data_IF_221475932692
#
_entry.id   IF_221475932692
#
_cell.length_a   1.000
_cell.length_b   1.000
_cell.length_c   1.000
_cell.angle_alpha   90.00
_cell.angle_beta   90.00
_cell.angle_gamma   90.00
#
_symmetry.space_group_name_H-M   'P 1'
#
loop_
_entity.id
_entity.type
_entity.pdbx_description
1 polymer ?
#
# COMPACT_ATOMS: atom_id res chain seq x y z
N UNK A 1 -9.31 67.61 -19.64
CA UNK A 1 -8.45 67.04 -19.12
C UNK A 1 -9.63 66.19 -18.26
N UNK A 2 -9.92 64.51 -19.44
CA UNK A 2 -10.14 63.65 -19.24
C UNK A 2 -9.62 62.33 -18.29
N UNK A 3 -9.53 61.76 -17.09
CA UNK A 3 -9.38 60.83 -16.62
C UNK A 3 -10.06 59.59 -16.97
N UNK A 4 -9.22 58.81 -17.66
CA UNK A 4 -9.53 57.43 -18.05
C UNK A 4 -9.16 56.60 -16.53
N UNK A 5 -10.34 55.89 -16.12
CA UNK A 5 -10.44 54.68 -14.89
C UNK A 5 -10.22 53.58 -15.80
N UNK A 6 -9.44 52.87 -15.12
CA UNK A 6 -8.69 51.40 -16.14
C UNK A 6 -9.96 50.63 -14.19
N UNK A 7 -10.40 50.18 -14.65
CA UNK A 7 -11.41 48.90 -13.74
C UNK A 7 -10.48 47.81 -14.10
N UNK A 8 -10.03 47.11 -13.46
CA UNK A 8 -9.12 46.02 -13.61
C UNK A 8 -10.11 45.08 -13.82
N UNK A 9 -10.40 44.12 -14.74
CA UNK A 9 -10.75 42.40 -15.00
C UNK A 9 -10.01 41.63 -14.13
N UNK A 10 -9.70 40.84 -13.07
CA UNK A 10 -9.43 40.03 -12.68
C UNK A 10 -9.95 38.44 -13.36
N UNK A 11 -9.22 37.96 -14.01
CA UNK A 11 -8.97 36.90 -14.74
C UNK A 11 -9.53 35.61 -13.45
N UNK A 12 -10.63 35.15 -13.16
CA UNK A 12 -11.09 33.97 -12.98
C UNK A 12 -10.82 32.83 -13.64
N UNK A 13 -9.70 32.74 -13.76
CA UNK A 13 -9.37 31.15 -14.52
C UNK A 13 -8.59 30.25 -14.00
N UNK A 14 -9.31 29.41 -13.21
CA UNK A 14 -8.23 27.72 -12.76
C UNK A 14 -9.28 27.68 -11.35
N UNK A 15 -9.97 26.73 -11.66
CA UNK A 15 -10.52 25.71 -10.96
C UNK A 15 -11.09 24.83 -11.28
N UNK A 16 -11.86 24.19 -12.90
CA UNK A 16 -12.13 23.72 -13.65
C UNK A 16 -11.87 22.11 -14.22
N UNK A 17 -10.32 22.39 -14.26
CA UNK A 17 -9.65 20.65 -14.78
C UNK A 17 -9.58 19.88 -14.40
N UNK A 18 -9.90 19.58 -12.80
CA UNK A 18 -9.35 18.65 -12.06
C UNK A 18 -10.48 17.58 -12.20
N UNK A 19 -11.68 17.93 -12.21
CA UNK A 19 -12.85 17.12 -11.78
C UNK A 19 -12.94 16.29 -13.04
N UNK A 20 -12.49 16.74 -14.44
CA UNK A 20 -12.97 15.78 -15.70
C UNK A 20 -12.52 14.49 -15.63
N UNK A 21 -11.04 14.75 -15.69
CA UNK A 21 -10.12 13.66 -15.03
C UNK A 21 -10.20 12.59 -14.04
N UNK A 22 -10.58 12.75 -13.38
CA UNK A 22 -11.17 11.98 -12.25
C UNK A 22 -12.23 11.10 -12.26
N UNK A 23 -13.35 12.05 -12.82
CA UNK A 23 -14.54 11.16 -13.55
C UNK A 23 -13.82 10.11 -14.66
N UNK A 24 -13.18 10.55 -15.55
CA UNK A 24 -12.61 9.62 -16.89
C UNK A 24 -12.09 8.44 -15.82
N UNK A 25 -11.08 8.39 -15.10
CA UNK A 25 -10.44 7.90 -14.43
C UNK A 25 -11.34 6.55 -13.78
N UNK A 26 -12.65 7.45 -12.71
CA UNK A 26 -13.01 6.46 -12.27
C UNK A 26 -14.05 5.61 -13.40
N UNK A 27 -14.59 5.93 -14.14
CA UNK A 27 -14.83 5.24 -15.04
C UNK A 27 -14.26 4.38 -15.55
N UNK A 28 -12.71 4.46 -15.93
CA UNK A 28 -11.89 2.94 -16.21
C UNK A 28 -12.39 1.92 -15.55
N UNK A 29 -12.27 2.03 -14.12
CA UNK A 29 -12.42 0.65 -13.15
C UNK A 29 -13.62 0.23 -13.47
N UNK A 30 -14.65 0.86 -14.32
CA UNK A 30 -16.29 -0.21 -14.48
C UNK A 30 -15.66 -1.71 -15.67
N UNK A 31 -14.34 -1.46 -16.13
CA UNK A 31 -13.91 -2.80 -16.53
C UNK A 31 -13.34 -3.52 -15.87
N UNK A 32 -14.26 -4.23 -15.93
CA UNK A 32 -13.57 -5.87 -14.81
C UNK A 32 -12.30 -6.07 -15.11
N UNK A 33 -12.08 -6.24 -16.56
CA UNK A 33 -10.31 -6.61 -16.76
C UNK A 33 -9.54 -5.41 -16.05
N UNK A 34 -10.15 -4.19 -15.37
CA UNK A 34 -8.81 -3.62 -14.24
C UNK A 34 -8.58 -4.13 -12.74
N UNK A 35 -9.47 -5.79 -12.51
CA UNK A 35 -9.62 -6.02 -11.67
C UNK A 35 -8.87 -7.30 -11.63
N UNK A 36 -8.24 -7.98 -10.72
CA UNK A 36 -7.48 -9.08 -10.05
C UNK A 36 -8.98 -10.05 -10.16
N UNK A 37 -9.02 -11.15 -10.78
CA UNK A 37 -9.87 -11.87 -10.91
C UNK A 37 -9.50 -13.11 -9.66
N UNK A 38 -9.88 -13.59 -9.00
CA UNK A 38 -9.61 -15.11 -8.14
C UNK A 38 -10.22 -15.95 -7.96
N UNK A 39 -11.37 -16.32 -9.28
CA UNK A 39 -12.46 -16.61 -9.73
C UNK A 39 -13.47 -16.91 -8.16
N UNK A 40 -13.19 -16.20 -7.40
CA UNK A 40 -14.47 -16.58 -6.11
C UNK A 40 -15.43 -15.28 -6.82
N UNK A 41 -17.16 -15.80 -6.01
CA UNK A 41 -18.32 -14.88 -6.00
C UNK A 41 -17.36 -14.03 -4.87
N UNK A 42 -18.44 -12.85 -5.19
CA UNK A 42 -18.32 -11.72 -4.24
C UNK A 42 -19.88 -12.41 -2.82
N UNK A 43 -19.59 -12.59 -1.67
CA UNK A 43 -20.31 -13.36 -0.60
C UNK A 43 -20.23 -12.13 -0.06
N UNK A 44 -21.90 -11.32 -0.06
CA UNK A 44 -22.50 -10.55 0.81
C UNK A 44 -22.62 -10.29 2.07
N UNK A 45 -22.43 -11.67 2.80
CA UNK A 45 -22.23 -11.83 4.47
C UNK A 45 -20.57 -11.68 4.89
N UNK A 46 -19.68 -11.38 3.77
CA UNK A 46 -18.43 -11.30 3.82
C UNK A 46 -18.11 -9.90 4.47
N UNK A 47 -16.76 -9.73 4.88
CA UNK A 47 -15.90 -8.61 5.26
C UNK A 47 -14.88 -8.18 3.52
N UNK A 48 -14.94 -7.05 2.80
CA UNK A 48 -14.17 -7.23 2.04
C UNK A 48 -12.87 -7.19 2.54
N UNK A 49 -11.62 -7.30 1.65
CA UNK A 49 -10.25 -6.44 1.24
C UNK A 49 -10.24 -5.81 0.34
N UNK A 50 -9.59 -4.68 0.53
CA UNK A 50 -8.75 -3.71 -0.49
C UNK A 50 -7.72 -3.71 -0.59
N UNK A 51 -6.93 -4.45 -1.75
CA UNK A 51 -5.34 -4.47 -1.54
C UNK A 51 -4.49 -4.20 -2.99
N UNK A 52 -3.88 -3.21 -2.76
CA UNK A 52 -2.77 -2.48 -3.63
C UNK A 52 -1.65 -3.75 -3.35
N UNK A 53 -1.05 -4.24 -4.63
CA UNK A 53 0.27 -4.92 -4.63
C UNK A 53 0.89 -3.50 -4.90
N UNK A 54 2.56 -4.05 -4.74
CA UNK A 54 3.82 -3.27 -4.72
C UNK A 54 4.02 -3.15 -6.19
N UNK A 55 5.62 -2.21 -6.30
CA UNK A 55 5.80 -2.26 -7.62
C UNK A 55 6.59 -3.60 -8.05
N UNK A 56 6.25 -4.47 -9.58
CA UNK A 56 6.32 -5.23 -10.11
C UNK A 56 7.35 -5.18 -10.96
N UNK A 57 6.91 -3.92 -11.79
CA UNK A 57 7.70 -3.77 -13.33
C UNK A 57 8.79 -3.04 -13.25
N UNK A 58 9.93 -3.88 -14.14
CA UNK A 58 11.10 -2.93 -14.38
C UNK A 58 10.77 -1.67 -15.61
N UNK A 59 11.87 -0.95 -15.43
CA UNK A 59 11.59 0.22 -17.04
C UNK A 59 11.49 -0.55 -18.25
N UNK A 60 10.30 0.06 -19.26
CA UNK A 60 10.74 -0.68 -20.16
C UNK A 60 10.11 0.54 -21.75
N UNK A 61 10.40 -0.32 -22.60
CA UNK A 61 10.17 0.81 -24.05
C UNK A 61 8.83 1.04 -24.13
N UNK A 62 8.27 1.83 -24.97
CA UNK A 62 6.89 1.32 -25.26
C UNK A 62 6.95 1.45 -27.15
N UNK A 63 6.06 1.46 -27.88
CA UNK A 63 6.34 1.65 -29.19
C UNK A 63 6.99 2.44 -29.65
N UNK A 64 7.07 3.58 -29.25
CA UNK A 64 7.87 4.87 -30.03
C UNK A 64 9.60 4.53 -29.77
N UNK A 65 9.49 3.66 -28.57
CA UNK A 65 11.33 3.11 -28.08
C UNK A 65 11.50 4.21 -26.70
N UNK A 66 10.70 5.15 -26.29
CA UNK A 66 10.89 5.93 -25.02
C UNK A 66 10.40 5.09 -23.75
N UNK A 67 11.51 4.95 -22.81
CA UNK A 67 11.46 4.33 -21.52
C UNK A 67 10.35 5.09 -20.81
N UNK A 68 9.47 4.13 -20.54
CA UNK A 68 8.84 4.03 -19.29
C UNK A 68 8.92 3.57 -17.91
N UNK A 69 8.34 4.70 -17.18
CA UNK A 69 8.25 4.81 -16.05
C UNK A 69 7.20 4.15 -15.02
N UNK A 70 5.86 4.08 -15.57
CA UNK A 70 5.11 3.67 -14.91
C UNK A 70 4.26 2.29 -15.74
N UNK A 71 3.70 1.24 -15.03
CA UNK A 71 3.29 -0.31 -15.66
C UNK A 71 2.10 0.59 -16.80
N UNK A 72 2.09 -0.38 -18.09
CA UNK A 72 1.15 -0.77 -19.05
C UNK A 72 0.22 -2.01 -18.13
N UNK A 73 -0.58 -1.65 -18.29
CA UNK A 73 -1.58 -2.29 -17.35
C UNK A 73 -2.62 -3.20 -18.36
N UNK A 74 -2.26 -3.14 -19.97
CA UNK A 74 -3.00 -3.34 -20.76
C UNK A 74 -2.47 -4.71 -21.28
N UNK A 75 -0.80 -4.48 -20.90
CA UNK A 75 0.12 -5.16 -21.27
C UNK A 75 -0.05 -6.69 -20.29
N UNK A 76 -0.05 -7.65 -21.33
CA UNK A 76 -0.48 -9.20 -21.08
C UNK A 76 1.13 -9.87 -20.39
N UNK A 77 1.86 -9.30 -20.55
CA UNK A 77 3.21 -9.40 -20.22
C UNK A 77 4.09 -8.94 -18.66
N UNK A 78 2.95 -8.00 -18.37
CA UNK A 78 3.45 -6.89 -17.32
C UNK A 78 2.63 -7.38 -16.47
N UNK A 79 1.28 -7.76 -16.71
CA UNK A 79 0.01 -8.49 -16.10
C UNK A 79 0.70 -9.94 -15.41
N UNK A 80 1.21 -10.79 -16.13
CA UNK A 80 2.02 -12.08 -15.66
C UNK A 80 3.39 -11.78 -14.95
N UNK A 81 3.91 -10.55 -14.51
CA UNK A 81 4.94 -10.17 -13.35
C UNK A 81 4.06 -9.96 -12.34
N UNK A 82 2.85 -9.14 -12.90
CA UNK A 82 2.16 -8.92 -11.18
C UNK A 82 1.51 -9.93 -10.74
N UNK A 83 1.24 -11.17 -11.17
CA UNK A 83 0.48 -12.23 -10.76
C UNK A 83 0.69 -12.35 -9.20
N UNK A 84 2.21 -12.99 -9.19
CA UNK A 84 2.57 -13.31 -8.15
C UNK A 84 2.29 -12.34 -6.60
N UNK A 85 2.48 -11.01 -7.12
CA UNK A 85 1.58 -9.88 -5.75
C UNK A 85 0.12 -9.86 -5.38
N UNK A 86 -0.27 -10.34 -6.62
CA UNK A 86 -2.09 -10.87 -6.28
C UNK A 86 -2.26 -11.91 -5.91
N UNK A 87 -1.64 -12.91 -5.89
CA UNK A 87 -1.93 -14.39 -5.72
C UNK A 87 -1.21 -14.57 -4.37
N UNK A 88 -0.16 -14.05 -3.73
CA UNK A 88 0.20 -13.72 -2.45
C UNK A 88 -0.75 -13.02 -1.55
N UNK A 89 -1.27 -11.58 -1.92
CA UNK A 89 -2.28 -10.63 -1.43
C UNK A 89 -3.69 -11.83 -1.26
N UNK A 90 -4.01 -12.39 -2.00
CA UNK A 90 -5.25 -13.47 -2.15
C UNK A 90 -4.86 -14.52 -1.39
N UNK A 91 -3.44 -14.98 -0.98
CA UNK A 91 -3.41 -16.01 -0.13
C UNK A 91 -3.69 -15.90 1.42
N UNK A 92 -3.34 -14.25 1.68
CA UNK A 92 -3.22 -13.89 3.01
C UNK A 92 -4.71 -13.31 3.47
N UNK A 93 -5.07 -12.50 2.50
CA UNK A 93 -6.21 -11.88 2.85
C UNK A 93 -7.91 -12.35 2.30
N UNK A 94 -7.74 -13.08 1.66
CA UNK A 94 -9.20 -13.73 0.64
C UNK A 94 -9.50 -14.72 1.19
N UNK A 95 -9.16 -15.40 2.70
CA UNK A 95 -9.34 -16.87 3.13
C UNK A 95 -10.84 -16.13 4.21
N UNK A 96 -10.65 -15.13 4.81
CA UNK A 96 -11.80 -14.88 5.62
C UNK A 96 -12.65 -13.87 5.03
N UNK A 97 -12.89 -13.03 3.57
CA UNK A 97 -13.29 -11.98 3.63
C UNK A 97 -13.21 -12.19 1.93
N UNK A 98 -14.35 -10.98 1.03
CA UNK A 98 -14.10 -10.98 -0.41
C UNK A 98 -12.77 -10.22 -0.71
N UNK A 99 -12.31 -10.31 -1.95
CA UNK A 99 -10.92 -10.11 -2.61
C UNK A 99 -10.92 -8.76 -3.80
N UNK A 100 -10.79 -7.54 -3.31
CA UNK A 100 -10.64 -7.07 -4.32
C UNK A 100 -9.36 -6.17 -4.54
N UNK A 101 -8.75 -5.98 -5.81
CA UNK A 101 -7.37 -6.04 -5.95
C UNK A 101 -7.67 -5.31 -7.74
N UNK A 102 -6.98 -4.08 -7.34
CA UNK A 102 -7.11 -3.49 -8.77
C UNK A 102 -5.11 -3.22 -9.61
N UNK A 103 -5.57 -3.66 -10.98
CA UNK A 103 -4.37 -3.31 -11.75
C UNK A 103 -4.58 -1.60 -12.05
N UNK A 104 -3.05 -0.62 -11.73
CA UNK A 104 -2.70 0.45 -11.67
C UNK A 104 -1.36 0.47 -12.37
N UNK A 105 -0.97 1.83 -12.83
CA UNK A 105 0.09 2.62 -13.25
C UNK A 105 1.06 1.95 -12.17
N UNK A 106 1.03 0.99 -12.00
CA UNK A 106 2.15 1.40 -10.58
C UNK A 106 3.35 1.84 -11.29
N UNK A 107 4.63 2.47 -10.56
CA UNK A 107 5.88 3.16 -10.65
C UNK A 107 6.60 1.60 -10.59
N UNK A 108 7.81 1.93 -11.62
CA UNK A 108 8.89 0.84 -12.06
C UNK A 108 9.67 0.46 -10.50
N UNK A 109 10.42 -0.14 -10.86
CA UNK A 109 11.82 -0.63 -9.92
C UNK A 109 12.61 0.84 -9.92
N UNK A 110 12.91 0.40 -11.34
CA UNK A 110 14.34 1.69 -11.61
C UNK A 110 13.44 3.06 -11.01
N UNK A 111 12.14 3.41 -10.84
CA UNK A 111 12.13 4.39 -10.75
C UNK A 111 12.36 4.92 -9.05
N UNK A 112 12.03 4.07 -8.24
CA UNK A 112 12.51 4.43 -6.98
C UNK A 112 13.97 4.96 -6.67
N UNK A 113 15.01 4.97 -7.44
CA UNK A 113 16.27 5.03 -7.50
C UNK A 113 16.46 6.87 -8.09
N UNK A 114 15.06 7.40 -8.41
CA UNK A 114 15.29 8.30 -9.22
C UNK A 114 15.43 9.62 -7.87
N UNK A 115 15.52 10.56 -8.30
CA UNK A 115 15.28 11.69 -7.35
C UNK A 115 14.59 11.98 -7.61
N UNK A 116 14.02 12.52 -5.82
CA UNK A 116 12.05 13.00 -5.56
C UNK A 116 11.69 13.58 -5.90
N UNK A 117 11.63 14.30 -6.46
CA UNK A 117 10.75 15.13 -7.68
C UNK A 117 10.42 14.76 -8.82
N UNK A 118 11.31 14.13 -9.52
CA UNK A 118 11.33 13.20 -10.85
C UNK A 118 10.26 12.01 -10.19
N UNK A 119 10.44 11.05 -9.48
CA UNK A 119 9.93 10.33 -9.04
C UNK A 119 8.36 10.11 -8.33
N UNK A 120 8.04 11.36 -8.29
CA UNK A 120 6.60 11.72 -7.17
C UNK A 120 6.18 12.39 -8.76
N UNK A 121 6.50 12.40 -9.39
CA UNK A 121 5.88 12.94 -10.91
C UNK A 121 4.39 11.76 -11.31
N UNK A 122 5.80 10.21 -11.11
CA UNK A 122 5.00 8.89 -11.93
C UNK A 122 4.01 8.46 -10.75
N UNK A 123 4.57 8.77 -9.02
CA UNK A 123 3.73 8.27 -8.46
C UNK A 123 2.03 8.76 -8.25
N UNK A 124 2.03 10.12 -8.22
CA UNK A 124 1.22 10.48 -8.47
C UNK A 124 0.02 9.91 -9.59
N UNK A 125 0.50 9.51 -11.13
CA UNK A 125 -0.08 8.13 -11.73
C UNK A 125 -0.77 7.03 -11.20
N UNK A 126 0.36 6.81 -10.43
CA UNK A 126 -0.52 5.37 -9.87
C UNK A 126 -1.21 5.75 -8.79
N UNK A 127 -1.02 6.74 -7.69
CA UNK A 127 -2.02 7.21 -6.97
C UNK A 127 -3.18 7.74 -7.56
N UNK A 128 -3.68 8.35 -8.25
CA UNK A 128 -5.01 8.68 -9.23
C UNK A 128 -5.79 7.67 -9.75
N UNK A 129 -4.37 6.53 -9.92
CA UNK A 129 -5.62 5.38 -10.45
C UNK A 129 -6.09 4.57 -9.79
N UNK A 130 -5.11 4.46 -8.04
CA UNK A 130 -5.18 3.80 -6.88
C UNK A 130 -6.89 4.66 -6.11
N UNK A 131 -6.79 6.21 -6.14
CA UNK A 131 -8.05 6.44 -5.82
C UNK A 131 -9.16 6.50 -6.54
N UNK A 132 -9.29 6.17 -7.82
CA UNK A 132 -9.94 6.16 -8.67
C UNK A 132 -10.66 4.43 -8.29
N UNK A 133 -9.94 3.80 -8.28
CA UNK A 133 -10.25 2.19 -7.87
C UNK A 133 -10.97 2.12 -7.08
N UNK A 134 -9.99 3.04 -5.85
CA UNK A 134 -11.02 2.85 -4.79
C UNK A 134 -12.46 3.18 -4.07
N UNK A 135 -12.76 4.47 -4.91
CA UNK A 135 -14.14 5.23 -5.73
C UNK A 135 -14.50 4.52 -5.71
N UNK A 136 -14.24 3.66 -7.27
CA UNK A 136 -15.27 2.76 -7.69
C UNK A 136 -15.65 1.69 -6.98
N UNK A 137 -14.74 0.80 -5.90
CA UNK A 137 -14.93 0.09 -5.51
C UNK A 137 -15.74 0.42 -3.95
N UNK A 138 -15.93 1.10 -3.73
CA UNK A 138 -16.82 1.94 -2.55
C UNK A 138 -18.55 2.13 -3.09
N UNK A 139 -18.17 2.76 -4.07
CA UNK A 139 -19.84 3.57 -4.30
C UNK A 139 -20.23 2.35 -5.57
N UNK A 140 -19.25 1.03 -6.54
CA UNK A 140 -20.06 0.34 -6.82
C UNK A 140 -20.20 -1.37 -7.09
N UNK A 141 -18.81 -1.72 -5.49
CA UNK A 141 -18.54 -2.91 -5.56
C UNK A 141 -18.56 -3.44 -3.97
N UNK A 142 -18.68 -2.79 -2.87
CA UNK A 142 -18.31 -3.18 -1.95
C UNK A 142 -19.99 -3.45 -1.00
N UNK A 143 -20.66 -2.14 -1.43
CA UNK A 143 -22.05 -2.37 -1.12
C UNK A 143 -22.03 -2.19 0.02
N UNK A 144 -21.77 -1.14 0.89
CA UNK A 144 -21.44 -0.45 1.99
C UNK A 144 -21.07 -1.77 2.90
N UNK A 145 -20.51 -3.09 2.74
CA UNK A 145 -19.91 -4.19 3.72
C UNK A 145 -18.39 -3.03 4.60
N UNK A 146 -18.14 -3.52 5.88
CA UNK A 146 -16.90 -3.48 6.40
C UNK A 146 -15.91 -3.98 5.23
N UNK A 147 -14.92 -3.06 5.45
CA UNK A 147 -13.40 -4.00 4.79
C UNK A 147 -11.89 -3.01 5.87
N UNK A 148 -11.16 -4.32 5.30
CA UNK A 148 -10.14 -4.26 5.44
C UNK A 148 -9.21 -3.49 4.38
N UNK A 149 -8.26 -2.56 4.66
CA UNK A 149 -7.25 -1.45 3.57
C UNK A 149 -6.05 -1.85 3.54
N UNK A 150 -5.85 -2.98 2.68
CA UNK A 150 -4.21 -3.61 2.55
C UNK A 150 -3.26 -3.22 1.67
N UNK A 151 -2.12 -2.80 1.82
CA UNK A 151 -1.22 -2.52 0.75
C UNK A 151 0.30 -2.50 1.11
N UNK A 152 1.33 -3.21 0.24
CA UNK A 152 2.65 -3.63 0.38
C UNK A 152 3.67 -2.94 -0.39
N UNK A 153 4.62 -2.10 -0.26
CA UNK A 153 5.24 -1.35 -0.45
C UNK A 153 4.75 0.05 -0.98
N UNK A 154 4.52 -0.33 -2.27
CA UNK A 154 4.14 0.90 -3.09
C UNK A 154 2.76 1.28 -2.97
N UNK A 155 2.14 -0.32 -2.98
CA UNK A 155 0.89 -0.26 -2.43
C UNK A 155 0.49 0.19 -0.98
N UNK A 156 1.59 0.03 -0.33
CA UNK A 156 0.89 0.84 1.33
C UNK A 156 1.12 1.90 1.13
N UNK A 157 1.90 2.65 0.50
CA UNK A 157 2.47 4.07 0.12
C UNK A 157 0.92 4.56 -0.46
N UNK A 158 0.31 3.68 -0.96
CA UNK A 158 -1.04 4.13 -2.00
C UNK A 158 -2.32 4.18 -0.94
N UNK A 159 -2.03 2.92 -0.05
CA UNK A 159 -3.33 2.84 0.88
C UNK A 159 -3.06 3.75 2.02
N UNK A 160 -1.62 4.41 2.51
CA UNK A 160 -1.42 5.50 3.57
C UNK A 160 -2.38 6.42 3.13
N UNK A 161 -1.99 6.91 2.03
CA UNK A 161 -2.80 8.03 0.99
C UNK A 161 -4.14 8.03 1.32
N UNK A 162 -4.43 6.93 0.33
CA UNK A 162 -6.40 6.58 0.67
C UNK A 162 -6.64 6.71 2.36
N UNK A 163 -6.11 6.46 3.44
CA UNK A 163 -6.08 7.11 4.58
C UNK A 163 -6.20 8.09 5.12
N UNK A 164 -5.28 9.12 4.43
CA UNK A 164 -5.28 10.22 4.64
C UNK A 164 -6.61 11.56 4.17
N UNK A 165 -6.86 10.49 2.99
CA UNK A 165 -7.79 11.17 2.21
C UNK A 165 -9.46 10.88 2.78
N UNK A 166 -9.80 9.72 3.37
CA UNK A 166 -10.64 8.69 3.92
C UNK A 166 -12.03 9.45 4.04
N UNK A 167 -12.95 9.76 3.81
CA UNK A 167 -14.26 10.52 4.72
C UNK A 167 -14.59 9.49 6.03
N UNK A 168 -14.72 10.18 7.43
CA UNK A 168 -15.75 9.89 8.64
C UNK A 168 -16.33 8.63 7.94
N UNK A 169 -17.40 8.75 7.54
CA UNK A 169 -17.88 7.59 6.81
C UNK A 169 -17.91 6.68 6.22
N UNK A 170 -17.05 6.92 5.65
CA UNK A 170 -15.80 5.46 5.35
C UNK A 170 -15.04 4.61 5.94
N UNK A 171 -14.56 5.36 6.96
CA UNK A 171 -13.99 5.16 8.42
C UNK A 171 -14.50 4.27 8.55
N UNK A 172 -15.73 4.84 9.26
CA UNK A 172 -16.25 3.62 10.45
C UNK A 172 -16.73 2.38 10.27
N UNK A 173 -16.46 2.20 8.51
CA UNK A 173 -16.43 0.50 7.94
C UNK A 173 -15.24 0.13 7.75
N UNK A 174 -14.13 0.66 8.41
CA UNK A 174 -12.58 0.21 7.83
C UNK A 174 -12.33 -0.78 9.13
N UNK A 175 -12.29 -1.76 9.14
CA UNK A 175 -12.05 -2.60 9.62
C UNK A 175 -10.60 -2.77 10.65
N UNK A 176 -9.35 -2.65 9.58
CA UNK A 176 -7.75 -2.09 9.97
C UNK A 176 -7.28 -1.87 8.74
N UNK A 177 -6.14 -1.03 9.13
CA UNK A 177 -5.41 -1.05 7.53
C UNK A 177 -3.88 -1.44 8.05
N UNK A 178 -3.29 -2.77 6.77
CA UNK A 178 -2.52 -2.87 6.91
C UNK A 178 -0.89 -1.97 5.68
N UNK A 179 -0.57 -1.64 6.50
CA UNK A 179 0.34 -0.61 5.82
C UNK A 179 1.99 -1.50 5.97
N UNK A 180 1.85 -2.20 4.96
CA UNK A 180 3.57 -3.22 5.25
C UNK A 180 4.51 -2.57 4.27
N UNK A 181 6.10 -2.70 4.55
CA UNK A 181 6.99 -2.59 4.05
C UNK A 181 6.85 -0.66 3.51
N UNK A 182 6.22 0.43 3.87
CA UNK A 182 6.03 1.57 4.07
C UNK A 182 6.10 2.39 4.94
N UNK A 183 7.13 3.16 5.56
CA UNK A 183 6.83 4.01 6.76
C UNK A 183 6.25 5.03 7.20
N UNK A 184 5.28 5.02 8.32
CA UNK A 184 4.27 5.83 8.60
C UNK A 184 4.82 6.71 9.90
N UNK A 185 5.16 8.31 9.13
CA UNK A 185 6.01 9.39 9.78
C UNK A 185 4.66 10.27 11.09
N UNK A 186 5.64 10.48 12.18
CA UNK A 186 5.02 11.51 13.35
C UNK A 186 3.78 12.13 12.32
N UNK A 187 4.52 13.06 11.44
CA UNK A 187 3.89 13.66 10.70
C UNK A 187 2.11 13.13 10.44
N UNK A 188 2.47 11.77 10.15
CA UNK A 188 1.15 11.19 9.65
C UNK A 188 0.42 10.70 10.78
N UNK A 189 1.06 10.74 12.03
CA UNK A 189 0.12 10.36 13.03
C UNK A 189 -0.52 12.18 13.67
N UNK A 190 0.04 12.98 13.44
CA UNK A 190 0.03 14.50 13.74
C UNK A 190 -1.33 14.72 13.07
N UNK A 191 -1.51 14.42 11.93
CA UNK A 191 -1.83 15.02 10.50
C UNK A 191 -3.59 14.35 10.04
N UNK A 192 -3.18 13.00 10.63
CA UNK A 192 -4.67 12.03 10.54
C UNK A 192 -5.03 11.28 11.82
N UNK A 193 -6.23 11.50 11.95
CA UNK A 193 -6.61 10.60 13.70
C UNK A 193 -7.44 9.26 13.38
N UNK A 194 -7.29 9.27 11.73
CA UNK A 194 -7.60 7.51 11.50
C UNK A 194 -6.47 6.64 11.22
N UNK A 195 -5.19 7.43 11.60
CA UNK A 195 -3.88 6.42 11.82
C UNK A 195 -3.47 5.89 13.34
N UNK A 196 -4.13 5.16 13.57
CA UNK A 196 -4.19 4.77 14.75
C UNK A 196 -3.12 3.77 15.20
N UNK A 197 -1.80 3.34 15.83
CA UNK A 197 -1.40 2.08 15.72
C UNK A 197 -2.48 1.26 16.46
N UNK A 198 -2.49 -0.45 16.03
CA UNK A 198 -2.94 -1.26 17.21
C UNK A 198 -2.19 -1.46 18.09
N UNK A 199 -2.82 -2.19 19.60
CA UNK A 199 -2.55 -2.03 20.73
C UNK A 199 -2.57 -3.55 20.98
N UNK A 200 -3.14 -4.62 20.39
CA UNK A 200 -3.16 -5.91 20.21
C UNK A 200 -3.41 -6.66 19.03
N UNK A 201 -3.65 -7.71 19.15
CA UNK A 201 -4.44 -8.30 18.05
C UNK A 201 -5.70 -8.38 17.29
N UNK A 202 -6.88 -7.92 17.84
CA UNK A 202 -7.66 -7.64 17.50
C UNK A 202 -8.93 -6.20 17.61
N UNK A 203 -7.86 -4.96 18.04
CA UNK A 203 -8.83 -3.72 17.89
C UNK A 203 -8.84 -3.93 16.04
N UNK A 204 -9.80 -2.57 16.08
CA UNK A 204 -10.57 -2.72 15.02
C UNK A 204 -10.36 -0.73 14.69
N UNK A 205 -10.85 -0.28 13.19
CA UNK A 205 -10.29 0.80 13.25
C UNK A 205 -8.80 1.33 13.61
N UNK A 206 -7.84 0.59 13.50
CA UNK A 206 -6.30 0.57 13.59
C UNK A 206 -5.46 0.62 12.45
N UNK A 207 -4.43 0.73 12.66
CA UNK A 207 -2.79 0.88 11.03
C UNK A 207 -1.84 -0.07 12.03
N UNK A 208 -1.77 -1.30 11.43
CA UNK A 208 -0.95 -1.92 11.10
C UNK A 208 0.40 -2.05 10.40
N UNK A 209 1.22 -1.57 10.41
CA UNK A 209 2.70 -1.14 9.91
C UNK A 209 3.88 -1.65 10.39
N UNK A 210 4.50 -2.23 9.42
CA UNK A 210 6.12 -2.52 9.68
C UNK A 210 7.24 -2.69 8.25
N UNK A 211 8.22 -3.06 8.98
CA UNK A 211 9.00 -3.46 8.01
C UNK A 211 10.19 -4.24 8.47
N UNK A 212 11.28 -5.21 8.01
CA UNK A 212 12.00 -6.37 8.52
C UNK A 212 13.28 -5.79 7.87
N UNK A 213 13.86 -6.44 8.84
CA UNK A 213 15.42 -6.54 8.78
C UNK A 213 16.01 -7.65 9.55
N UNK A 214 17.45 -8.34 9.24
CA UNK A 214 18.06 -9.27 9.80
C UNK A 214 19.11 -8.44 10.81
N UNK A 215 19.61 -7.17 10.17
CA UNK A 215 20.42 -6.36 11.29
C UNK A 215 20.27 -4.62 10.86
N UNK A 216 20.10 -3.85 11.84
CA UNK A 216 20.17 -2.80 11.47
C UNK A 216 20.71 -1.63 10.90
N UNK A 217 21.97 -2.52 10.25
CA UNK A 217 22.21 -1.67 9.37
C UNK A 217 22.56 -1.97 7.48
N UNK A 218 21.49 -3.25 7.88
CA UNK A 218 20.34 -3.19 6.53
C UNK A 218 19.30 -2.44 6.05
N UNK A 219 18.89 -1.15 6.87
CA UNK A 219 17.80 -0.39 6.47
C UNK A 219 18.59 0.10 5.72
N UNK A 220 17.24 0.95 4.97
CA UNK A 220 17.27 1.93 3.91
C UNK A 220 16.30 3.71 4.47
N UNK A 221 16.66 4.44 3.75
CA UNK A 221 15.31 5.82 4.48
C UNK A 221 14.28 5.44 3.50
N UNK A 222 14.19 4.84 2.43
CA UNK A 222 13.13 4.93 1.30
C UNK A 222 12.52 3.51 1.89
N UNK A 223 12.68 2.78 2.74
CA UNK A 223 12.11 1.78 3.15
C UNK A 223 11.60 1.68 4.55
N UNK A 224 12.49 1.94 5.12
CA UNK A 224 12.57 2.10 6.70
C UNK A 224 12.69 3.41 7.79
N UNK A 225 12.84 4.73 6.60
CA UNK A 225 13.53 6.04 7.59
C UNK A 225 12.17 6.26 7.78
N UNK A 226 12.71 7.36 9.03
CA UNK A 226 11.20 8.34 9.70
C UNK A 226 10.15 7.51 10.24
N UNK A 227 10.54 6.10 10.23
CA UNK A 227 8.98 5.51 10.71
C UNK A 227 8.42 5.40 12.31
N UNK A 228 7.23 6.52 12.49
CA UNK A 228 6.36 6.02 14.15
C UNK A 228 5.73 5.03 14.59
N UNK A 229 5.16 4.32 13.65
CA UNK A 229 4.71 2.88 14.15
C UNK A 229 5.11 1.69 13.47
N UNK A 230 5.60 0.68 14.49
CA UNK A 230 6.08 -0.28 14.08
C UNK A 230 4.77 -1.51 15.08
N UNK A 231 4.45 -2.55 14.21
CA UNK A 231 3.66 -3.47 15.22
C UNK A 231 4.27 -4.99 15.07
N UNK A 232 4.63 -5.18 15.97
CA UNK A 232 5.32 -6.75 15.69
C UNK A 232 4.04 -8.01 15.32
N UNK A 233 4.35 -8.77 14.07
CA UNK A 233 3.13 -9.37 13.71
C UNK A 233 3.24 -10.47 14.54
N UNK A 234 4.35 -10.95 15.10
CA UNK A 234 4.54 -12.27 15.76
C UNK A 234 3.99 -11.99 17.44
N UNK A 235 3.50 -11.28 17.81
CA UNK A 235 2.83 -10.23 19.04
C UNK A 235 1.50 -9.48 18.88
N UNK A 236 1.50 -9.24 17.95
CA UNK A 236 0.38 -7.56 17.67
C UNK A 236 0.67 -6.43 18.68
N UNK A 237 1.58 -6.41 19.43
CA UNK A 237 1.92 -5.20 19.94
C UNK A 237 3.35 -4.51 19.43
N UNK A 238 3.38 -3.36 20.47
CA UNK A 238 4.89 -2.53 20.10
C UNK A 238 6.09 -2.75 21.39
N UNK A 239 5.89 -3.82 21.79
CA UNK A 239 6.73 -4.91 22.79
C UNK A 239 8.01 -4.86 22.07
N UNK A 240 8.63 -4.31 22.93
CA UNK A 240 10.27 -4.64 22.49
C UNK A 240 10.86 -5.78 22.49
N UNK A 241 9.91 -7.20 23.61
CA UNK A 241 11.01 -7.80 23.61
C UNK A 241 11.10 -9.04 22.47
N UNK A 242 11.29 -10.02 22.43
CA UNK A 242 11.60 -11.11 20.65
C UNK A 242 10.45 -11.76 21.58
N UNK A 243 9.82 -12.19 20.27
CA UNK A 243 8.62 -12.95 19.81
C UNK A 243 9.21 -14.54 18.96
N UNK A 244 8.48 -15.24 19.33
CA UNK A 244 8.85 -16.28 18.28
C UNK A 244 7.74 -16.54 17.39
N UNK A 245 8.13 -16.03 15.80
CA UNK A 245 7.61 -15.98 14.74
C UNK A 245 6.89 -17.62 14.28
N UNK A 246 7.94 -18.43 14.12
CA UNK A 246 8.46 -19.82 13.74
C UNK A 246 9.25 -21.19 14.54
N UNK A 247 9.43 -22.13 14.61
CA UNK A 247 10.57 -22.88 15.18
C UNK A 247 11.60 -22.10 15.04
N UNK A 248 11.97 -21.69 13.72
CA UNK A 248 13.82 -20.91 13.59
C UNK A 248 13.75 -19.29 13.56
N UNK A 249 12.65 -19.02 13.43
CA UNK A 249 12.69 -17.14 13.59
C UNK A 249 12.09 -16.13 14.61
N UNK A 250 12.79 -15.92 15.53
CA UNK A 250 12.46 -14.80 16.19
C UNK A 250 12.28 -13.29 15.60
N UNK A 251 11.45 -12.29 16.22
CA UNK A 251 10.91 -11.20 15.92
C UNK A 251 11.01 -10.38 16.94
N UNK A 252 12.28 -9.07 17.29
CA UNK A 252 11.80 -8.21 18.00
C UNK A 252 11.68 -6.75 17.46
N UNK A 253 11.30 -5.62 17.77
CA UNK A 253 11.36 -4.52 17.32
C UNK A 253 12.56 -4.04 17.71
N UNK A 254 13.58 -3.01 16.83
CA UNK A 254 14.28 -1.97 17.40
C UNK A 254 13.49 -0.73 17.68
N UNK A 255 13.43 -0.28 18.71
CA UNK A 255 12.77 1.28 19.01
C UNK A 255 13.79 2.32 18.69
N UNK A 256 15.00 2.35 18.42
CA UNK A 256 15.69 3.11 17.91
C UNK A 256 15.92 3.66 16.56
N UNK A 257 15.48 2.94 15.46
CA UNK A 257 15.54 2.70 14.21
C UNK A 257 13.79 2.35 14.02
N UNK A 258 13.11 1.86 14.70
CA UNK A 258 11.56 1.57 14.69
C UNK A 258 11.63 1.13 13.05
N UNK A 259 11.91 -0.24 13.78
CA UNK A 259 11.90 -1.70 13.00
C UNK A 259 11.85 -3.07 13.55
N UNK A 260 11.19 -3.75 12.74
CA UNK A 260 11.37 -5.39 12.84
C UNK A 260 12.97 -6.09 12.96
N UNK A 261 13.21 -6.36 13.63
CA UNK A 261 14.69 -7.21 13.44
C UNK A 261 14.39 -8.77 13.58
N UNK A 262 14.29 -9.63 12.66
CA UNK A 262 14.32 -10.81 12.24
C UNK A 262 15.84 -11.79 12.59
N UNK A 263 16.13 -12.51 13.76
CA UNK A 263 16.85 -13.43 14.23
C UNK A 263 16.46 -15.12 12.97
N UNK A 264 17.69 -15.67 12.67
CA UNK A 264 17.15 -17.43 12.02
C UNK A 264 16.76 -17.21 10.50
N UNK A 265 16.72 -15.98 9.57
CA UNK A 265 16.45 -15.88 8.64
C UNK A 265 17.86 -15.53 8.01
N UNK A 266 18.25 -16.02 6.76
CA UNK A 266 19.52 -16.30 5.90
C UNK A 266 19.39 -14.35 5.52
N UNK A 267 20.18 -13.54 5.81
CA UNK A 267 20.33 -12.24 5.20
C UNK A 267 20.64 -12.44 3.41
N UNK A 268 20.46 -13.16 2.70
CA UNK A 268 20.69 -13.34 1.27
C UNK A 268 19.32 -13.69 0.29
N UNK A 269 18.35 -14.14 1.53
CA UNK A 269 16.97 -14.72 1.20
C UNK A 269 16.26 -13.57 0.25
N UNK A 270 16.69 -12.48 0.53
CA UNK A 270 15.61 -11.52 0.44
C UNK A 270 16.57 -10.74 -0.90
N UNK A 271 17.50 -10.51 -0.78
CA UNK A 271 18.79 -10.14 -1.95
C UNK A 271 18.43 -10.51 -3.55
N UNK A 272 18.52 -9.24 -4.51
CA UNK A 272 18.32 -9.27 -5.59
C UNK A 272 19.22 -8.38 -6.08
N UNK A 273 20.21 -8.54 -7.05
CA UNK A 273 21.59 -7.75 -7.81
C UNK A 273 21.00 -6.41 -7.99
N UNK A 274 19.80 -6.18 -8.99
CA UNK A 274 19.32 -5.22 -9.42
C UNK A 274 18.16 -4.34 -8.74
N UNK A 275 18.35 -4.97 -7.17
CA UNK A 275 17.51 -4.09 -6.51
C UNK A 275 18.58 -3.83 -5.06
N UNK A 276 19.86 -4.07 -5.56
CA UNK A 276 20.96 -3.73 -4.21
C UNK A 276 21.40 -2.45 -3.85
N UNK A 277 21.00 -1.29 -4.14
CA UNK A 277 20.44 -0.06 -4.25
C UNK A 277 19.32 0.28 -3.11
N UNK A 278 18.60 -0.38 -3.28
CA UNK A 278 16.81 -0.08 -2.21
C UNK A 278 17.11 -1.23 -1.71
N UNK A 279 17.44 -2.16 -1.59
CA UNK A 279 17.37 -3.50 -0.58
C UNK A 279 18.69 -4.18 -0.92
N UNK A 280 19.29 -3.68 0.22
CA UNK A 280 20.56 -4.46 0.37
C UNK A 280 20.72 -5.91 1.21
N UNK A 281 21.86 -6.45 1.18
CA UNK A 281 21.78 -7.66 2.52
C UNK A 281 21.29 -7.36 3.57
N UNK A 282 20.58 -8.35 3.51
CA UNK A 282 19.84 -8.67 4.95
C UNK A 282 18.76 -7.68 5.34
N UNK A 283 18.44 -6.81 4.25
CA UNK A 283 16.82 -5.93 4.13
C UNK A 283 15.78 -6.71 3.71
N UNK A 284 15.03 -7.62 4.33
CA UNK A 284 14.11 -8.12 4.39
C UNK A 284 12.68 -7.81 3.52
N UNK A 285 12.58 -6.97 3.30
CA UNK A 285 11.57 -6.06 2.80
C UNK A 285 11.02 -7.01 1.53
N UNK A 286 11.54 -7.40 0.56
CA UNK A 286 10.86 -8.90 -0.32
C UNK A 286 10.12 -9.75 0.13
N UNK A 287 10.33 -10.21 1.76
CA UNK A 287 9.67 -11.48 2.15
C UNK A 287 8.70 -11.11 3.36
N UNK A 288 8.23 -9.61 3.49
CA UNK A 288 7.36 -9.02 4.72
C UNK A 288 6.21 -9.31 4.34
N UNK A 289 5.54 -9.88 3.41
CA UNK A 289 4.41 -10.82 2.97
C UNK A 289 4.36 -11.98 3.35
N UNK A 290 5.35 -12.96 2.64
CA UNK A 290 5.91 -14.47 2.92
C UNK A 290 6.17 -14.99 4.49
N UNK A 291 6.71 -14.17 5.07
CA UNK A 291 7.80 -14.29 5.99
C UNK A 291 6.41 -14.45 7.09
N UNK A 292 5.71 -13.51 6.98
CA UNK A 292 4.84 -13.46 7.92
C UNK A 292 2.87 -13.81 7.82
N UNK A 293 3.04 -14.59 6.33
CA UNK A 293 2.13 -14.95 6.07
C UNK A 293 0.60 -15.84 7.10
N UNK A 294 1.35 -16.54 7.38
CA UNK A 294 0.09 -17.49 8.72
C UNK A 294 -0.43 -16.65 9.70
N UNK A 295 0.64 -15.51 10.12
CA UNK A 295 0.41 -14.53 11.02
C UNK A 295 -0.64 -13.88 10.93
N UNK A 296 -0.29 -12.94 9.38
CA UNK A 296 -0.70 -12.14 8.48
C UNK A 296 -2.21 -12.77 9.06
N UNK A 297 -2.82 -13.35 8.03
CA UNK A 297 -4.34 -14.29 7.95
C UNK A 297 -4.35 -14.74 8.81
N UNK A 298 -4.36 -15.04 9.64
CA UNK A 298 -4.95 -15.26 11.19
C UNK A 298 -5.17 -14.05 11.76
N UNK A 299 -4.42 -12.87 11.55
CA UNK A 299 -4.98 -11.67 12.42
C UNK A 299 -6.22 -10.88 11.26
N UNK A 300 -5.73 -10.80 10.50
CA UNK A 300 -7.06 -10.60 9.27
C UNK A 300 -8.65 -10.89 9.72
N UNK A 301 -8.32 -12.42 10.08
CA UNK A 301 -9.69 -12.79 10.73
C UNK A 301 -9.79 -12.63 11.51
N UNK A 302 -9.11 -12.89 12.76
CA UNK A 302 -9.46 -12.04 13.89
C UNK A 302 -10.19 -10.83 14.17
N UNK A 303 -9.74 -10.09 13.49
CA UNK A 303 -9.93 -8.51 13.05
C UNK A 303 -11.42 -8.13 12.67
N UNK A 304 -11.26 -9.01 11.76
CA UNK A 304 -12.99 -9.04 10.88
C UNK A 304 -14.28 -9.45 11.72
N UNK A 305 -13.49 -10.95 12.62
CA UNK A 305 -14.61 -11.58 13.80
C UNK A 305 -14.93 -10.92 14.95
N UNK A 306 -14.04 -9.79 15.24
CA UNK A 306 -13.78 -8.70 16.60
C UNK A 306 -15.04 -7.23 15.74
N UNK A 307 -14.82 -7.30 14.72
CA UNK A 307 -16.06 -6.06 14.24
C UNK A 307 -17.18 -6.81 14.15
N UNK A 308 -17.40 -7.94 14.15
CA UNK A 308 -18.62 -7.83 14.35
C UNK A 308 -19.34 -8.34 15.78
#
# INVERSE_FOLDING_TARGET
>A
MKTTDWTGILLLTCLTLCSCDFTVLQTRYSDNALWYDNGRTIDPDKADVFYVIPSCIYDWNDSTGTVQHNACVEDSVQRVRMSWSFDTGNEIFADSANFFSPYYRQITLNAWSMEAQERNRYLEVALDDVRSAFSYYLDNLNGGRPFVLAGFSQGARCALQLLREMTPEVAERMIAAYIIGYPISQQDLDNCSLIRPASGATDTGVCIAYSTVTDTNAATDLINGNNAVIINPASWTTDTGSHRLNDSVNVRIDSTKMLLVASGVDPMSAYRPKLSGIIPIGNLHLLELPLYSDRLKANVKARISAYQ
#
